data_IF_455723237712
#
_entry.id   IF_455723237712
#
_cell.length_a   1.000
_cell.length_b   1.000
_cell.length_c   1.000
_cell.angle_alpha   90.00
_cell.angle_beta   90.00
_cell.angle_gamma   90.00
#
_symmetry.space_group_name_H-M   'P 1'
#
loop_
_entity.id
_entity.type
_entity.pdbx_description
1 polymer ?
#
# COMPACT_ATOMS: atom_id res chain seq x y z
N UNK A 1 -6.51 5.44 -6.63
CA UNK A 1 -8.04 4.50 -5.91
C UNK A 1 -8.66 4.46 -7.02
N UNK A 2 -8.99 5.47 -8.13
CA UNK A 2 -9.35 4.54 -9.87
C UNK A 2 -9.16 3.26 -9.83
N UNK A 3 -7.71 2.79 -9.84
CA UNK A 3 -7.89 1.65 -10.07
C UNK A 3 -8.03 0.66 -9.32
N UNK A 4 -8.20 0.68 -7.66
CA UNK A 4 -8.53 -0.29 -6.89
C UNK A 4 -10.16 -0.48 -7.01
N UNK A 5 -10.65 0.39 -7.76
CA UNK A 5 -12.43 0.71 -7.50
C UNK A 5 -12.63 -0.28 -8.87
N UNK A 6 -11.76 -0.13 -10.17
CA UNK A 6 -12.21 -0.66 -11.48
C UNK A 6 -11.94 -1.86 -11.57
N UNK A 7 -10.60 -2.34 -10.56
CA UNK A 7 -9.94 -3.59 -10.87
C UNK A 7 -9.86 -4.36 -9.80
N UNK A 8 -10.28 -4.32 -8.15
CA UNK A 8 -10.95 -5.25 -7.19
C UNK A 8 -11.99 -5.22 -7.29
N UNK A 9 -12.61 -6.90 -6.99
CA UNK A 9 -14.29 -7.27 -7.07
C UNK A 9 -14.56 -6.80 -6.14
N UNK A 10 -15.93 -6.61 -5.91
CA UNK A 10 -16.73 -5.95 -4.33
C UNK A 10 -16.46 -6.52 -3.71
N UNK A 11 -15.95 -7.93 -3.08
CA UNK A 11 -15.64 -9.06 -2.02
C UNK A 11 -14.39 -8.81 -2.20
N UNK A 12 -13.97 -8.45 -2.75
CA UNK A 12 -11.85 -8.83 -2.90
C UNK A 12 -11.12 -7.61 -2.27
N UNK A 13 -10.06 -7.66 -2.04
CA UNK A 13 -8.99 -7.05 -1.11
C UNK A 13 -7.84 -6.51 -1.88
N UNK A 14 -7.45 -5.19 -1.33
CA UNK A 14 -6.33 -4.38 -1.91
C UNK A 14 -5.04 -4.72 -0.75
N UNK A 15 -4.09 -4.82 -1.02
CA UNK A 15 -3.03 -5.62 0.42
C UNK A 15 -2.02 -4.20 0.12
N UNK A 16 -1.71 -2.49 0.66
CA UNK A 16 -0.81 -1.52 -0.03
C UNK A 16 0.44 -1.58 1.48
N UNK A 17 1.45 -1.91 0.91
CA UNK A 17 2.78 -2.21 1.00
C UNK A 17 3.47 -0.68 1.21
N UNK A 18 3.84 -0.11 2.99
CA UNK A 18 4.03 1.51 2.78
C UNK A 18 5.43 1.51 3.76
N UNK A 19 6.64 1.82 3.76
CA UNK A 19 7.98 2.04 4.05
C UNK A 19 8.24 2.17 5.64
N UNK A 20 7.02 2.87 6.05
CA UNK A 20 7.08 3.42 6.96
C UNK A 20 5.47 3.64 7.89
N UNK A 21 5.34 3.31 9.19
CA UNK A 21 4.35 3.55 9.95
C UNK A 21 4.01 5.20 10.01
N UNK A 22 4.75 5.71 9.98
CA UNK A 22 4.30 7.44 9.53
C UNK A 22 3.61 7.68 8.49
N UNK A 23 3.95 6.97 7.03
CA UNK A 23 3.31 7.03 6.02
C UNK A 23 2.43 6.50 5.85
N UNK A 24 1.98 5.13 6.51
CA UNK A 24 0.87 4.48 6.74
C UNK A 24 -0.24 5.37 7.34
N UNK A 25 -0.04 5.93 8.50
CA UNK A 25 -0.63 7.10 8.72
C UNK A 25 -1.37 7.94 7.90
N UNK A 26 -0.60 8.69 7.63
CA UNK A 26 -0.90 9.44 6.61
C UNK A 26 -2.06 9.52 5.49
N UNK A 27 -1.65 7.84 4.70
CA UNK A 27 -2.10 7.04 3.73
C UNK A 27 -3.72 7.00 4.42
N UNK A 28 -3.49 6.20 5.53
CA UNK A 28 -5.01 5.76 6.25
C UNK A 28 -6.18 7.27 6.40
N UNK A 29 -5.66 8.38 6.71
CA UNK A 29 -6.35 9.16 7.33
C UNK A 29 -6.75 9.76 5.67
N UNK A 30 -6.23 9.83 4.81
CA UNK A 30 -6.14 10.47 2.66
C UNK A 30 -7.09 9.71 2.86
N UNK A 31 -7.36 8.49 2.63
CA UNK A 31 -7.69 6.88 2.24
C UNK A 31 -9.52 7.35 2.62
N UNK A 32 -9.76 7.62 4.19
CA UNK A 32 -10.47 7.59 5.21
C UNK A 32 -11.13 8.90 5.18
N UNK A 33 -10.46 9.67 4.70
CA UNK A 33 -11.04 10.82 4.25
C UNK A 33 -12.06 11.04 2.73
N UNK A 34 -11.08 10.59 1.75
CA UNK A 34 -11.53 10.94 0.26
C UNK A 34 -12.75 9.51 0.08
N UNK A 35 -12.52 8.61 0.80
CA UNK A 35 -13.29 7.56 0.20
C UNK A 35 -13.54 6.62 1.72
N UNK A 36 -14.75 8.01 1.95
CA UNK A 36 -15.57 6.91 3.48
C UNK A 36 -16.19 5.99 2.78
N UNK A 37 -16.51 5.18 1.97
CA UNK A 37 -17.41 3.96 1.62
C UNK A 37 -16.62 2.58 1.65
N UNK A 38 -14.70 3.05 1.97
CA UNK A 38 -14.14 2.18 1.25
C UNK A 38 -13.68 1.60 2.72
N UNK A 39 -14.01 0.68 2.99
CA UNK A 39 -12.94 0.21 4.84
C UNK A 39 -12.10 -0.22 4.56
N UNK A 40 -10.84 0.91 5.06
CA UNK A 40 -9.30 0.61 5.38
C UNK A 40 -9.14 0.02 6.62
N UNK A 41 -7.87 -0.74 6.41
CA UNK A 41 -7.34 -1.71 7.81
C UNK A 41 -5.69 -0.83 7.93
N UNK A 42 -5.83 -0.98 9.09
CA UNK A 42 -4.00 -1.05 9.52
C UNK A 42 -3.84 -2.36 10.03
N UNK A 43 -2.43 -2.97 9.74
CA UNK A 43 -2.21 -4.55 9.56
C UNK A 43 -0.21 -4.12 10.17
N UNK A 44 -0.14 -3.34 11.32
CA UNK A 44 1.01 -3.03 11.61
C UNK A 44 1.78 -3.45 13.54
N UNK A 45 2.78 -3.38 14.18
CA UNK A 45 3.59 -3.73 15.73
C UNK A 45 2.42 -2.68 15.87
N UNK A 46 1.85 -1.78 15.40
CA UNK A 46 0.96 -0.62 16.18
C UNK A 46 -0.62 -0.99 17.19
N UNK A 47 -0.73 -2.06 15.81
CA UNK A 47 -1.99 -2.47 15.89
C UNK A 47 -2.00 -3.53 16.95
N UNK A 48 -3.04 -3.53 18.40
CA UNK A 48 -2.72 -4.42 19.24
C UNK A 48 -3.00 -6.10 18.35
N UNK A 49 -2.43 -7.02 19.11
CA UNK A 49 -2.84 -8.38 18.92
C UNK A 49 -3.84 -9.01 18.21
N UNK A 50 -4.81 -8.58 19.61
CA UNK A 50 -6.31 -9.25 19.24
C UNK A 50 -7.14 -8.58 17.99
N UNK A 51 -6.56 -7.58 17.97
CA UNK A 51 -7.65 -6.48 16.48
C UNK A 51 -6.83 -6.63 15.00
N UNK A 52 -5.97 -7.29 15.33
CA UNK A 52 -5.14 -7.02 14.60
C UNK A 52 -6.03 -8.40 12.71
N UNK A 53 -6.39 -9.20 13.71
CA UNK A 53 -7.27 -10.18 12.65
C UNK A 53 -8.33 -9.12 11.76
N UNK A 54 -9.31 -8.36 12.39
CA UNK A 54 -10.50 -7.64 12.50
C UNK A 54 -9.42 -6.44 11.42
N UNK A 55 -8.38 -6.14 10.99
CA UNK A 55 -7.94 -5.10 10.15
C UNK A 55 -8.04 -5.69 8.41
N UNK A 56 -7.95 -7.38 8.95
CA UNK A 56 -7.59 -8.27 7.63
C UNK A 56 -9.15 -8.12 6.90
N UNK A 57 -10.19 -7.69 7.05
CA UNK A 57 -11.53 -7.95 7.00
C UNK A 57 -11.79 -6.74 6.36
N UNK A 58 -10.90 -5.49 6.15
CA UNK A 58 -11.14 -4.22 5.52
C UNK A 58 -10.89 -4.95 3.99
N UNK A 59 -11.26 -3.52 3.65
CA UNK A 59 -11.45 -3.63 1.63
C UNK A 59 -9.97 -3.39 0.84
N UNK A 60 -9.26 -2.44 1.83
CA UNK A 60 -7.92 -2.02 1.66
C UNK A 60 -6.64 -2.06 3.20
N UNK A 61 -6.10 -2.70 3.10
CA UNK A 61 -4.90 -3.22 4.04
C UNK A 61 -3.73 -2.23 3.61
N UNK A 62 -3.77 -1.41 4.67
CA UNK A 62 -2.34 -0.64 5.12
C UNK A 62 -1.14 -1.50 5.81
N UNK A 63 0.07 -1.81 5.35
CA UNK A 63 1.14 -2.63 6.10
C UNK A 63 2.21 -2.18 5.71
N UNK A 64 3.63 -2.62 6.38
CA UNK A 64 4.81 -2.61 6.25
C UNK A 64 5.13 -4.33 5.66
N UNK A 65 6.56 -4.28 5.17
CA UNK A 65 7.00 -5.50 4.40
C UNK A 65 7.38 -6.18 6.16
N UNK A 66 7.90 -5.53 6.95
CA UNK A 66 8.35 -6.08 8.75
C UNK A 66 6.79 -6.63 9.56
N UNK A 67 5.53 -6.23 8.88
CA UNK A 67 4.53 -6.11 9.91
C UNK A 67 3.87 -7.70 9.11
N UNK A 68 3.69 -7.24 8.25
CA UNK A 68 3.15 -8.52 6.93
C UNK A 68 3.73 -9.76 7.14
N UNK A 69 5.13 -10.22 6.92
CA UNK A 69 5.64 -11.03 7.14
C UNK A 69 5.78 -11.71 6.14
N UNK A 70 6.29 -13.59 6.23
CA UNK A 70 6.10 -14.45 5.36
C UNK A 70 4.81 -15.33 5.00
N UNK A 71 4.14 -15.08 6.49
CA UNK A 71 3.31 -15.97 6.44
C UNK A 71 1.62 -15.14 6.69
N UNK A 72 1.61 -14.09 6.39
CA UNK A 72 0.52 -13.47 6.07
C UNK A 72 -0.84 -13.88 4.96
N UNK A 73 -1.80 -14.50 5.47
CA UNK A 73 -2.59 -15.41 4.35
C UNK A 73 -3.83 -14.50 4.40
N UNK A 74 -4.35 -13.64 3.24
CA UNK A 74 -5.42 -12.68 2.84
C UNK A 74 -6.31 -13.25 2.43
N UNK A 75 -7.33 -13.94 2.52
CA UNK A 75 -8.78 -14.51 1.97
C UNK A 75 -9.13 -13.45 0.94
N UNK A 76 -9.58 -13.11 -0.52
CA UNK A 76 -9.74 -12.38 -1.26
C UNK A 76 -9.09 -11.50 -2.01
N UNK A 77 -7.44 -11.48 -1.18
CA UNK A 77 -6.48 -10.96 -2.01
C UNK A 77 -6.28 -10.98 -3.64
N UNK A 78 -6.58 -9.77 -4.31
CA UNK A 78 -6.83 -9.68 -5.61
C UNK A 78 -5.96 -8.73 -6.00
N UNK A 79 -5.44 -7.82 -5.31
CA UNK A 79 -3.88 -6.91 -5.55
C UNK A 79 -3.29 -6.07 -4.48
N UNK A 80 -2.09 -6.07 -5.02
CA UNK A 80 -1.19 -6.25 -4.03
C UNK A 80 -0.49 -4.63 -4.47
N UNK A 81 -0.15 -3.55 -4.09
CA UNK A 81 0.49 -2.30 -4.38
C UNK A 81 2.03 -1.94 -3.61
N UNK A 82 2.62 -1.67 -3.81
CA UNK A 82 4.12 -1.44 -2.97
C UNK A 82 4.45 0.22 -3.45
N UNK A 83 3.90 0.95 -2.37
CA UNK A 83 4.26 2.47 -2.03
C UNK A 83 5.37 2.67 -1.39
N UNK A 84 6.18 3.01 -1.75
CA UNK A 84 8.01 4.00 -1.58
C UNK A 84 8.74 2.76 -0.43
N UNK A 85 8.69 1.68 -0.72
CA UNK A 85 8.90 0.76 0.12
C UNK A 85 9.67 -0.31 -1.03
N UNK A 86 11.19 0.31 -1.09
CA UNK A 86 12.42 -0.95 -2.15
C UNK A 86 12.45 -2.02 -1.48
N UNK A 87 11.83 -2.85 -2.13
CA UNK A 87 12.56 -4.58 -1.37
C UNK A 87 14.03 -4.49 -1.86
N UNK A 88 14.40 -4.32 -1.18
CA UNK A 88 16.10 -5.32 -0.87
C UNK A 88 16.30 -6.12 -1.20
N UNK A 89 15.49 -7.15 -1.47
CA UNK A 89 15.68 -8.76 -1.68
C UNK A 89 15.09 -9.27 -2.78
N UNK A 90 15.60 -10.03 -3.58
CA UNK A 90 14.70 -11.32 -4.82
C UNK A 90 13.47 -12.07 -3.90
N UNK A 91 13.89 -12.08 -3.11
CA UNK A 91 13.33 -13.14 -2.33
C UNK A 91 11.94 -12.87 -1.43
N UNK A 92 12.07 -11.40 -1.11
CA UNK A 92 10.82 -10.66 -0.55
C UNK A 92 10.08 -10.44 -1.71
N UNK A 93 10.31 -9.62 -2.83
CA UNK A 93 9.95 -9.59 -4.12
C UNK A 93 8.75 -10.92 -4.29
N UNK A 94 9.57 -12.09 -4.50
CA UNK A 94 8.91 -13.79 -4.69
C UNK A 94 8.00 -13.70 -3.68
N UNK A 95 8.09 -13.70 -2.25
CA UNK A 95 7.32 -13.53 -1.43
C UNK A 95 5.84 -12.88 -1.00
N UNK A 96 5.95 -11.52 -1.82
CA UNK A 96 5.21 -10.91 -1.91
C UNK A 96 3.92 -11.04 -3.55
N UNK A 97 5.04 -11.49 -4.50
CA UNK A 97 4.09 -11.83 -5.32
C UNK A 97 3.32 -13.39 -4.85
N UNK A 98 3.88 -14.14 -4.43
CA UNK A 98 3.64 -15.85 -3.78
C UNK A 98 2.16 -15.28 -2.67
N UNK A 99 2.07 -13.97 -2.45
CA UNK A 99 0.47 -14.18 -1.40
C UNK A 99 -0.79 -13.93 -2.72
N UNK A 100 -0.13 -13.27 -3.75
CA UNK A 100 -1.32 -13.10 -4.99
C UNK A 100 -2.06 -14.78 -5.50
N UNK A 101 -2.28 -15.58 -4.42
CA UNK A 101 -2.63 -17.13 -4.95
C UNK A 101 -4.11 -17.21 -5.91
N UNK A 102 -4.65 -15.92 -6.30
CA UNK A 102 -5.97 -16.56 -6.79
C UNK A 102 -5.08 -15.96 -8.64
N UNK A 103 -6.04 -16.54 -9.55
CA UNK A 103 -5.38 -16.58 -10.81
C UNK A 103 -5.96 -15.25 -10.63
N UNK A 104 -5.74 -14.48 -11.48
CA UNK A 104 -5.46 -12.87 -11.99
C UNK A 104 -5.51 -11.92 -11.19
N UNK A 105 -4.18 -11.65 -10.05
CA UNK A 105 -4.16 -10.83 -9.35
C UNK A 105 -3.16 -10.21 -9.66
N UNK A 106 -3.53 -8.95 -9.70
CA UNK A 106 -2.57 -7.40 -10.12
C UNK A 106 -1.66 -7.04 -9.12
N UNK A 107 -0.19 -6.88 -9.28
CA UNK A 107 0.50 -6.63 -8.97
C UNK A 107 1.10 -5.31 -9.52
N UNK A 108 1.09 -3.99 -8.98
CA UNK A 108 1.91 -2.85 -8.30
C UNK A 108 3.13 -2.09 -7.98
N UNK A 109 4.03 -1.98 -8.32
CA UNK A 109 5.14 -1.04 -7.82
C UNK A 109 5.19 0.00 -7.99
N UNK A 110 5.41 0.65 -7.13
CA UNK A 110 5.45 2.43 -7.42
C UNK A 110 6.81 2.73 -7.80
N UNK A 111 7.85 3.06 -8.20
CA UNK A 111 9.29 3.37 -8.63
C UNK A 111 9.32 4.99 -8.73
N UNK A 112 10.04 5.31 -7.91
CA UNK A 112 11.08 6.13 -7.69
C UNK A 112 12.47 6.46 -8.60
N UNK A 113 12.03 6.27 -9.85
CA UNK A 113 12.94 6.17 -10.52
C UNK A 113 14.30 7.46 -10.58
N UNK A 114 14.09 8.74 -9.58
CA UNK A 114 15.38 10.05 -9.21
C UNK A 114 16.04 9.07 -8.29
N UNK A 115 15.70 8.07 -7.57
CA UNK A 115 16.96 7.53 -6.88
C UNK A 115 17.72 6.60 -7.35
N UNK A 116 19.11 6.57 -7.25
CA UNK A 116 19.74 5.47 -8.30
C UNK A 116 19.74 4.17 -7.62
N UNK A 117 19.37 3.91 -6.36
CA UNK A 117 19.37 2.88 -5.45
C UNK A 117 18.00 2.18 -5.65
N UNK A 118 16.93 2.51 -5.63
CA UNK A 118 15.61 2.26 -6.20
C UNK A 118 15.81 1.44 -7.61
N UNK A 119 16.20 2.36 -8.47
CA UNK A 119 16.56 1.89 -9.87
C UNK A 119 17.17 1.01 -10.08
N UNK A 120 18.22 0.15 -9.04
CA UNK A 120 19.17 -0.23 -8.92
C UNK A 120 18.18 -1.64 -8.61
N UNK A 121 17.52 -1.71 -7.36
CA UNK A 121 16.91 -2.23 -6.70
C UNK A 121 15.37 -3.04 -7.91
N UNK A 122 14.94 -2.26 -8.40
CA UNK A 122 13.78 -2.24 -9.55
C UNK A 122 14.95 -3.30 -10.58
N UNK A 123 15.59 -2.86 -11.37
CA UNK A 123 16.26 -3.98 -12.21
C UNK A 123 16.49 -5.10 -12.01
N UNK A 124 17.51 -5.06 -10.82
CA UNK A 124 17.50 -6.45 -9.95
C UNK A 124 16.53 -7.63 -9.99
N UNK A 125 15.18 -7.10 -9.70
CA UNK A 125 13.81 -7.86 -9.32
C UNK A 125 13.36 -8.25 -10.84
N UNK A 126 12.93 -7.69 -12.06
CA UNK A 126 12.44 -7.32 -13.52
C UNK A 126 12.53 -8.63 -13.92
N UNK A 127 13.91 -9.98 -13.62
CA UNK A 127 13.76 -11.15 -14.33
C UNK A 127 12.65 -12.07 -13.23
N UNK A 128 13.02 -11.77 -11.54
CA UNK A 128 11.84 -12.49 -11.02
C UNK A 128 10.64 -12.58 -11.51
N UNK A 129 10.68 -10.89 -11.60
CA UNK A 129 8.89 -10.50 -11.45
C UNK A 129 8.31 -11.03 -13.04
N UNK A 130 9.23 -11.12 -14.43
CA UNK A 130 9.22 -11.74 -15.87
C UNK A 130 8.88 -13.20 -15.89
N UNK A 131 9.23 -14.04 -14.78
CA UNK A 131 9.09 -15.13 -14.21
C UNK A 131 7.43 -15.89 -13.53
N UNK A 132 7.08 -14.91 -13.03
CA UNK A 132 5.80 -15.50 -12.50
C UNK A 132 4.62 -13.99 -13.01
N UNK A 133 4.93 -13.52 -13.43
CA UNK A 133 3.69 -12.46 -14.61
C UNK A 133 3.49 -13.24 -15.73
N UNK A 134 2.15 -13.16 -15.72
CA UNK A 134 1.34 -13.45 -17.22
C UNK A 134 1.91 -12.10 -18.06
N UNK A 135 1.74 -11.20 -17.46
CA UNK A 135 2.07 -9.71 -18.05
C UNK A 135 2.32 -9.12 -17.76
N UNK A 136 3.39 -8.17 -17.82
CA UNK A 136 4.39 -6.64 -17.12
C UNK A 136 3.65 -5.89 -18.24
N UNK A 137 3.48 -4.59 -17.81
CA UNK A 137 2.92 -3.23 -18.37
C UNK A 137 3.72 -2.69 -17.39
N UNK A 138 4.71 -1.11 -17.97
CA UNK A 138 5.43 0.08 -17.62
C UNK A 138 4.78 1.13 -17.47
N UNK A 139 4.46 1.87 -16.75
CA UNK A 139 3.70 3.04 -16.92
C UNK A 139 4.65 4.63 -16.77
N UNK A 140 5.15 4.94 -17.36
CA UNK A 140 6.07 6.21 -16.97
C UNK A 140 5.26 7.11 -16.94
N UNK A 141 5.27 7.67 -15.27
CA UNK A 141 4.98 9.43 -15.03
C UNK A 141 5.58 10.40 -15.20
N UNK A 142 5.43 11.29 -16.11
CA UNK A 142 6.47 12.18 -15.83
C UNK A 142 6.34 13.56 -14.66
N UNK A 143 7.24 14.30 -14.06
CA UNK A 143 7.15 15.24 -13.14
C UNK A 143 6.27 16.01 -13.29
N UNK A 144 5.77 16.63 -14.81
CA UNK A 144 4.90 17.87 -15.02
C UNK A 144 3.58 16.50 -14.33
N UNK A 145 3.24 15.51 -14.68
CA UNK A 145 1.66 14.76 -14.98
C UNK A 145 1.63 14.97 -13.11
N UNK A 146 2.82 14.80 -12.46
CA UNK A 146 2.60 14.99 -10.76
C UNK A 146 2.63 16.09 -10.73
N UNK A 147 3.56 17.23 -10.88
CA UNK A 147 3.04 18.43 -10.12
C UNK A 147 1.43 19.15 -10.59
N UNK A 148 0.78 18.95 -11.73
CA UNK A 148 -0.33 19.45 -12.04
C UNK A 148 -1.32 18.15 -10.60
N UNK A 149 -1.02 17.12 -10.38
CA UNK A 149 -1.72 16.52 -9.68
C UNK A 149 -1.84 16.54 -8.31
N UNK A 150 -0.65 17.66 -7.54
CA UNK A 150 -0.02 18.15 -6.24
C UNK A 150 -0.90 19.80 -6.37
N UNK A 151 -0.93 19.93 -7.58
CA UNK A 151 -1.33 22.11 -7.48
C UNK A 151 -2.99 21.56 -6.99
N UNK A 152 -3.33 20.23 -7.86
CA UNK A 152 -5.29 20.01 -7.33
C UNK A 152 -5.52 19.50 -5.91
N UNK A 153 -4.51 19.18 -5.20
CA UNK A 153 -4.28 19.31 -3.68
C UNK A 153 -5.11 20.24 -2.80
N UNK A 154 -6.46 20.24 -2.45
CA UNK A 154 -6.69 21.76 -1.30
C UNK A 154 -6.10 21.97 -0.63
N UNK A 155 -7.04 22.70 0.51
CA UNK A 155 -6.49 23.45 1.79
C UNK A 155 -6.21 22.17 2.22
N UNK A 156 -7.10 21.61 2.41
CA UNK A 156 -7.68 20.29 3.33
C UNK A 156 -6.67 19.40 3.27
N UNK A 157 -6.34 18.93 2.48
CA UNK A 157 -5.12 17.98 1.85
C UNK A 157 -3.61 18.39 2.67
N UNK A 158 -3.48 20.14 2.87
CA UNK A 158 -2.52 19.97 3.55
C UNK A 158 -2.74 20.13 5.34
N UNK A 159 -3.87 20.38 5.41
CA UNK A 159 -4.54 20.47 6.43
C UNK A 159 -4.25 18.31 7.46
N UNK A 160 -4.70 17.60 6.63
CA UNK A 160 -4.43 16.17 6.72
C UNK A 160 -3.16 15.63 7.14
N UNK A 161 -2.55 16.41 5.91
CA UNK A 161 -1.05 16.32 6.25
C UNK A 161 -0.38 17.04 7.84
N UNK A 162 -1.08 17.92 7.85
CA UNK A 162 -0.17 18.99 9.46
C UNK A 162 -0.57 18.05 10.53
N UNK A 163 -1.71 17.40 10.11
CA UNK A 163 -2.58 16.92 11.28
C UNK A 163 -2.15 15.09 11.89
N UNK A 164 -1.65 14.78 10.69
CA UNK A 164 -0.72 13.76 10.75
C UNK A 164 0.68 13.61 11.04
N UNK A 165 1.62 15.11 11.11
CA UNK A 165 2.45 15.29 11.36
C UNK A 165 2.52 15.33 12.79
N UNK A 166 1.82 16.33 13.22
CA UNK A 166 1.77 16.69 14.82
C UNK A 166 1.20 15.35 15.29
N UNK A 167 0.52 14.21 15.20
CA UNK A 167 0.60 13.58 16.31
C UNK A 167 1.95 13.09 16.30
N UNK A 168 2.90 13.01 17.09
CA UNK A 168 4.13 12.45 17.81
C UNK A 168 4.10 10.89 18.91
N UNK A 169 2.80 11.10 18.98
CA UNK A 169 2.05 9.57 19.17
C UNK A 169 1.37 8.43 18.79
N UNK A 170 1.85 8.05 17.79
CA UNK A 170 1.10 7.34 17.20
C UNK A 170 0.24 6.13 18.01
N UNK A 171 0.25 5.78 19.09
CA UNK A 171 -0.68 4.99 20.10
C UNK A 171 -2.05 5.79 20.39
N UNK A 172 -2.11 6.94 20.06
CA UNK A 172 -3.42 8.24 20.16
C UNK A 172 -4.05 8.31 18.83
N UNK A 173 -3.86 7.79 17.53
CA UNK A 173 -4.49 8.00 16.60
C UNK A 173 -5.29 7.17 15.63
N UNK A 174 -5.19 5.96 16.66
CA UNK A 174 -5.58 4.18 16.15
C UNK A 174 -6.75 4.02 17.18
N UNK A 175 -7.50 5.27 17.70
CA UNK A 175 -8.84 5.21 18.30
C UNK A 175 -10.08 4.38 17.37
N UNK A 176 -9.91 2.94 17.05
CA UNK A 176 -10.46 1.74 16.59
C UNK A 176 -11.84 2.38 17.31
N UNK A 177 -12.85 3.09 16.75
CA UNK A 177 -14.59 2.57 16.55
C UNK A 177 -14.94 1.34 17.22
N UNK A 178 -15.08 1.03 18.17
CA UNK A 178 -16.11 -0.32 18.06
C UNK A 178 -16.90 -0.07 17.72
N UNK A 179 -17.36 -0.24 16.65
CA UNK A 179 -19.22 -0.76 16.17
C UNK A 179 -19.07 -1.94 16.59
#
# INVERSE_FOLDING_TARGET
MEIISNKVSPEGKCLIYIGTNYAINITYYWLSYYFRNLPVGIFTSLVPKDQKRFQLNNKIILTTTKSAGAALDIPGLEMTIILNEPFKSKQLAIQTLGRTRAKDTMYIEVIDTGFKSIKYYYKSKLPVMNKYATKCSEIILSDNDLDQKVMELDRRDLELIKMANSSKNLKTVVKFKNQ
#
